data_IF_924793991610
#
_entry.id   IF_924793991610
#
_cell.length_a   1.000
_cell.length_b   1.000
_cell.length_c   1.000
_cell.angle_alpha   90.00
_cell.angle_beta   90.00
_cell.angle_gamma   90.00
#
_symmetry.space_group_name_H-M   'P 1'
#
loop_
_entity.id
_entity.type
_entity.pdbx_description
1 polymer ?
#
# COMPACT_ATOMS: atom_id res chain seq x y z
N UNK A 1 -21.97 -5.20 13.65
CA UNK A 1 -21.57 -3.96 12.52
C UNK A 1 -20.03 -4.51 12.19
N UNK A 2 -19.93 -4.44 10.78
CA UNK A 2 -18.00 -4.84 10.49
C UNK A 2 -17.96 -3.32 9.38
N UNK A 3 -17.03 -3.31 9.33
CA UNK A 3 -16.15 -2.50 7.86
C UNK A 3 -15.38 -2.97 6.72
N UNK A 4 -15.56 -2.30 5.95
CA UNK A 4 -14.28 -2.96 4.79
C UNK A 4 -13.62 -2.01 4.82
N UNK A 5 -12.29 -2.36 4.28
CA UNK A 5 -11.29 -1.50 3.91
C UNK A 5 -10.53 -1.97 3.21
N UNK A 6 -10.34 -0.78 1.92
CA UNK A 6 -9.30 -1.26 0.62
C UNK A 6 -8.05 0.00 1.06
N UNK A 7 -7.05 -0.10 0.44
CA UNK A 7 -6.18 0.06 0.89
C UNK A 7 -4.89 0.19 -0.04
N UNK A 8 -4.54 1.34 -0.45
CA UNK A 8 -3.10 1.49 -1.58
C UNK A 8 -2.15 2.02 -1.28
N UNK A 9 -1.35 1.57 -0.95
CA UNK A 9 0.21 1.74 -0.42
C UNK A 9 0.96 2.57 -2.03
N UNK A 10 1.36 3.30 -2.08
CA UNK A 10 2.43 3.75 -3.31
C UNK A 10 3.96 3.57 -2.73
N UNK A 11 4.93 3.02 -3.49
CA UNK A 11 6.05 2.80 -3.63
C UNK A 11 6.88 4.43 -4.33
N UNK A 12 7.82 4.87 -4.34
CA UNK A 12 8.23 6.09 -4.89
C UNK A 12 9.83 5.81 -4.67
N UNK A 13 10.35 6.62 -5.47
CA UNK A 13 11.92 7.01 -5.55
C UNK A 13 11.81 8.31 -4.73
N UNK A 14 13.04 9.00 -4.41
CA UNK A 14 13.34 10.61 -3.89
C UNK A 14 13.02 11.16 -5.20
N UNK A 15 12.62 12.12 -4.40
CA UNK A 15 12.54 13.63 -5.32
C UNK A 15 13.65 13.63 -6.31
N UNK A 16 13.51 13.79 -7.52
CA UNK A 16 14.63 14.06 -8.86
C UNK A 16 15.29 12.31 -8.94
N UNK A 17 14.53 11.27 -8.61
CA UNK A 17 14.93 10.12 -8.89
C UNK A 17 14.14 9.24 -10.33
N UNK A 18 14.78 8.36 -11.08
CA UNK A 18 14.21 7.92 -12.40
C UNK A 18 13.47 6.43 -11.79
N UNK A 19 13.25 6.15 -10.45
CA UNK A 19 12.61 5.00 -10.09
C UNK A 19 11.31 5.03 -10.53
N UNK A 20 11.03 4.02 -11.15
CA UNK A 20 9.42 3.24 -11.47
C UNK A 20 8.72 3.15 -9.93
N UNK A 21 7.58 3.62 -9.87
CA UNK A 21 7.04 3.89 -8.36
C UNK A 21 6.26 2.28 -8.56
N UNK A 22 6.10 1.86 -7.54
CA UNK A 22 5.35 0.44 -7.54
C UNK A 22 3.87 0.63 -6.20
N UNK A 23 3.15 0.00 -6.85
CA UNK A 23 1.76 0.03 -5.81
C UNK A 23 1.44 -1.57 -5.30
N UNK A 24 1.38 -1.78 -4.32
CA UNK A 24 0.72 -2.80 -3.31
C UNK A 24 -0.71 -2.24 -2.75
N UNK A 25 -1.55 -3.33 -3.05
CA UNK A 25 -2.87 -2.93 -2.32
C UNK A 25 -3.37 -4.26 -1.30
N UNK A 26 -4.35 -3.90 -0.33
CA UNK A 26 -5.42 -4.59 0.68
C UNK A 26 -6.35 -3.96 0.12
N UNK A 27 -6.90 -5.19 -0.65
CA UNK A 27 -9.08 -5.03 -0.89
C UNK A 27 -9.97 -6.21 0.11
N UNK A 28 -10.82 -5.46 0.33
CA UNK A 28 -11.98 -6.54 1.17
C UNK A 28 -11.41 -6.84 2.59
N UNK A 29 -10.57 -5.86 3.15
CA UNK A 29 -10.52 -6.05 4.50
C UNK A 29 -11.44 -5.98 5.05
N UNK A 30 -12.21 -6.87 5.78
CA UNK A 30 -13.00 -6.67 6.94
C UNK A 30 -12.52 -7.28 8.11
N UNK A 31 -13.12 -6.21 9.16
CA UNK A 31 -12.80 -5.79 10.38
C UNK A 31 -14.27 -5.96 11.39
N UNK A 32 -14.15 -6.61 12.31
CA UNK A 32 -15.47 -6.34 13.10
C UNK A 32 -15.23 -4.89 13.97
N UNK A 33 -16.31 -3.76 14.69
CA UNK A 33 -16.23 -3.15 14.74
C UNK A 33 -15.63 -3.27 16.44
N UNK A 34 -14.99 -2.34 16.80
CA UNK A 34 -13.99 -2.30 17.59
C UNK A 34 -12.98 -3.04 17.60
N UNK A 35 -12.90 -3.95 16.63
CA UNK A 35 -11.53 -5.04 16.65
C UNK A 35 -10.74 -4.37 15.47
N UNK A 36 -9.53 -5.62 15.55
CA UNK A 36 -8.18 -5.27 15.15
C UNK A 36 -8.01 -6.58 13.91
N UNK A 37 -7.07 -5.71 12.99
CA UNK A 37 -6.80 -7.08 12.34
C UNK A 37 -5.85 -7.15 11.31
N UNK A 38 -4.75 -7.81 11.07
CA UNK A 38 -3.74 -7.61 10.09
C UNK A 38 -3.84 -8.09 8.47
N UNK A 39 -3.20 -7.08 7.52
CA UNK A 39 -3.11 -7.86 6.24
C UNK A 39 -1.44 -7.30 5.89
N UNK A 40 -1.30 -8.22 4.66
CA UNK A 40 -0.31 -7.96 3.84
C UNK A 40 -0.42 -7.59 2.53
N UNK A 41 0.64 -6.65 2.30
CA UNK A 41 0.47 -5.89 0.71
C UNK A 41 1.93 -6.45 0.00
N UNK A 42 1.89 -6.44 -0.97
CA UNK A 42 3.12 -6.93 -1.43
C UNK A 42 2.97 -6.51 -3.04
N UNK A 43 4.25 -5.88 -3.56
CA UNK A 43 4.76 -5.37 -4.81
C UNK A 43 6.40 -6.14 -5.00
N UNK A 44 6.21 -6.22 -6.50
CA UNK A 44 7.38 -6.67 -6.53
C UNK A 44 8.40 -5.84 -6.85
N UNK A 45 9.90 -5.98 -6.43
CA UNK A 45 10.68 -5.40 -6.59
C UNK A 45 11.10 -4.91 -7.90
N UNK A 46 10.66 -3.47 -7.95
CA UNK A 46 11.11 -3.15 -9.79
C UNK A 46 12.57 -2.23 -10.12
N UNK A 47 13.30 -1.98 -8.90
CA UNK A 47 14.76 -1.73 -8.71
C UNK A 47 15.46 -2.40 -9.62
N UNK A 48 16.84 -2.06 -10.39
CA UNK A 48 18.02 -2.49 -10.90
C UNK A 48 19.39 -2.83 -9.45
N UNK A 49 19.15 -2.10 -8.75
CA UNK A 49 20.76 -1.94 -8.47
C UNK A 49 21.24 -1.12 -8.59
N UNK A 50 21.09 -0.09 -9.42
CA UNK A 50 21.81 1.62 -10.02
C UNK A 50 21.31 2.67 -9.27
N UNK A 51 20.69 2.44 -7.93
CA UNK A 51 20.37 3.66 -7.45
C UNK A 51 18.93 4.22 -7.57
N UNK A 52 18.12 3.56 -8.93
CA UNK A 52 16.61 3.90 -8.95
C UNK A 52 15.85 2.86 -8.14
N UNK A 53 15.98 2.41 -7.12
CA UNK A 53 15.21 1.97 -6.01
C UNK A 53 14.23 2.86 -5.50
N UNK A 54 12.92 2.41 -5.13
CA UNK A 54 11.96 2.99 -4.53
C UNK A 54 12.34 2.66 -2.72
N UNK A 55 12.26 4.05 -2.04
CA UNK A 55 12.87 4.55 -0.74
C UNK A 55 11.94 4.76 0.02
N UNK A 56 11.20 5.14 -0.94
CA UNK A 56 9.46 5.61 0.24
C UNK A 56 8.30 4.82 -0.11
N UNK A 57 7.69 4.41 0.81
CA UNK A 57 6.33 3.83 0.70
C UNK A 57 5.12 4.96 1.69
N UNK A 58 4.52 5.38 1.00
CA UNK A 58 3.26 5.88 1.68
C UNK A 58 2.19 5.33 1.37
N UNK A 59 0.62 5.36 2.20
CA UNK A 59 -0.19 4.93 1.81
C UNK A 59 -1.14 6.34 0.99
N UNK A 60 -1.21 5.86 -0.18
CA UNK A 60 -1.78 6.63 -1.41
C UNK A 60 -2.96 6.74 -0.86
N UNK A 61 -4.05 5.88 -0.49
CA UNK A 61 -5.56 5.79 -0.05
C UNK A 61 -6.04 4.76 0.79
N UNK A 62 -6.65 5.46 1.84
CA UNK A 62 -7.24 4.26 2.72
C UNK A 62 -8.95 5.21 2.31
N UNK A 63 -9.99 3.83 1.94
CA UNK A 63 -11.39 3.98 2.54
C UNK A 63 -12.03 3.22 3.46
N UNK A 64 -12.84 2.80 4.19
CA UNK A 64 -13.51 2.60 4.93
C UNK A 64 -15.01 2.39 4.41
N UNK A 65 -15.82 1.01 4.58
CA UNK A 65 -17.04 1.41 4.12
C UNK A 65 -17.93 0.33 5.54
N UNK A 66 -19.28 0.40 5.43
CA UNK A 66 -19.72 0.04 6.45
C UNK A 66 -20.14 -1.55 5.31
N UNK A 67 -20.06 -2.87 6.32
CA UNK A 67 -20.19 -4.19 5.72
C UNK A 67 -20.95 -4.66 6.08
#
# INVERSE_FOLDING_TARGET
MSYTYNITMKFEGAPGSSALAATARVTNLTVKAGGSQQAEATTPYMGKGDGSECKECVVSSATKSVS
#
